data_IF_802372118651
#
_entry.id   IF_802372118651
#
_cell.length_a   1.000
_cell.length_b   1.000
_cell.length_c   1.000
_cell.angle_alpha   90.00
_cell.angle_beta   90.00
_cell.angle_gamma   90.00
#
_symmetry.space_group_name_H-M   'P 1'
#
loop_
_entity.id
_entity.type
_entity.pdbx_description
1 polymer ?
#
# COMPACT_ATOMS: atom_id res chain seq x y z
N UNK A 1 -2.34 69.52 23.27
CA UNK A 1 -1.54 69.18 24.67
C UNK A 1 -2.90 68.56 25.60
N UNK A 2 -2.31 67.37 26.38
CA UNK A 2 -2.43 66.68 27.10
C UNK A 2 -3.75 66.87 27.90
N UNK A 3 -4.82 65.77 28.04
CA UNK A 3 -5.15 64.83 29.35
C UNK A 3 -5.11 63.71 29.31
N UNK A 4 -4.02 62.55 29.87
CA UNK A 4 -4.14 61.10 30.37
C UNK A 4 -5.18 61.06 31.69
N UNK A 5 -5.56 60.47 31.91
CA UNK A 5 -6.03 59.54 33.11
C UNK A 5 -7.27 58.74 32.77
N UNK A 6 -7.08 57.27 32.51
CA UNK A 6 -7.05 56.03 33.28
C UNK A 6 -8.50 55.67 33.86
N UNK A 7 -9.19 55.04 33.55
CA UNK A 7 -9.85 53.49 34.07
C UNK A 7 -10.26 52.36 33.05
N UNK A 8 -9.32 51.61 32.64
CA UNK A 8 -9.48 50.14 33.48
C UNK A 8 -10.64 49.28 32.68
N UNK A 9 -10.27 47.67 32.54
CA UNK A 9 -11.59 46.58 31.97
C UNK A 9 -12.02 46.41 30.78
N UNK A 10 -11.02 45.81 30.05
CA UNK A 10 -11.60 44.50 29.45
C UNK A 10 -10.37 43.55 28.63
N UNK A 11 -10.47 42.36 29.61
CA UNK A 11 -9.51 41.20 29.52
C UNK A 11 -11.16 40.79 28.25
N UNK A 12 -9.84 39.85 27.31
CA UNK A 12 -10.43 39.68 26.70
C UNK A 12 -9.61 39.04 25.33
N UNK A 13 -8.74 37.92 25.41
CA UNK A 13 -8.19 36.44 24.72
C UNK A 13 -7.16 36.94 23.37
N UNK A 14 -6.31 36.50 23.73
CA UNK A 14 -5.54 36.02 23.14
C UNK A 14 -5.83 34.97 21.94
N UNK A 15 -6.35 35.18 20.59
CA UNK A 15 -6.93 34.06 19.67
C UNK A 15 -5.78 33.41 19.66
N UNK A 16 -5.47 32.31 20.50
CA UNK A 16 -4.49 31.04 19.92
C UNK A 16 -5.78 29.99 18.99
N UNK A 17 -4.46 30.35 17.67
CA UNK A 17 -5.09 29.45 16.58
C UNK A 17 -4.95 28.62 16.39
N UNK A 18 -6.04 27.48 17.11
CA UNK A 18 -6.41 26.58 17.57
C UNK A 18 -5.98 25.59 17.07
N UNK A 19 -4.43 24.77 17.68
CA UNK A 19 -4.00 23.60 17.47
C UNK A 19 -4.30 22.50 16.77
N UNK A 20 -5.84 22.34 18.00
CA UNK A 20 -6.84 21.37 17.19
C UNK A 20 -7.44 21.44 15.77
N UNK A 21 -7.42 22.65 14.95
CA UNK A 21 -7.63 22.85 13.86
C UNK A 21 -6.86 22.12 13.00
N UNK A 22 -5.55 22.36 12.97
CA UNK A 22 -4.59 21.95 12.33
C UNK A 22 -4.60 20.56 12.33
N UNK A 23 -4.43 19.91 13.57
CA UNK A 23 -3.97 18.73 13.88
C UNK A 23 -5.52 17.54 13.46
N UNK A 24 -6.55 17.96 13.28
CA UNK A 24 -7.55 17.68 12.72
C UNK A 24 -7.91 17.44 10.91
N UNK A 25 -6.94 18.37 10.83
CA UNK A 25 -6.54 18.79 8.89
C UNK A 25 -5.77 17.21 8.31
N UNK A 26 -4.72 17.36 9.51
CA UNK A 26 -3.49 16.40 9.38
C UNK A 26 -3.80 15.61 9.80
N UNK A 27 -4.82 14.91 10.70
CA UNK A 27 -5.97 13.58 10.80
C UNK A 27 -7.02 13.26 9.06
N UNK A 28 -7.70 14.39 8.49
CA UNK A 28 -8.08 14.43 7.66
C UNK A 28 -7.24 14.18 6.24
N UNK A 29 -6.48 14.24 6.49
CA UNK A 29 -5.25 14.19 5.10
C UNK A 29 -4.62 12.81 5.26
N UNK A 30 -4.74 12.23 6.73
CA UNK A 30 -4.11 10.97 7.00
C UNK A 30 -5.01 10.27 6.58
N UNK A 31 -6.32 10.68 6.72
CA UNK A 31 -7.91 9.30 6.54
C UNK A 31 -7.71 9.63 4.73
N UNK A 32 -7.26 10.82 4.45
CA UNK A 32 -7.39 10.21 2.52
C UNK A 32 -6.43 9.24 2.11
N UNK A 33 -5.57 9.21 2.75
CA UNK A 33 -4.32 8.08 2.42
C UNK A 33 -5.04 6.60 3.30
N UNK A 34 -5.47 5.96 1.61
CA UNK A 34 -5.67 4.63 1.95
C UNK A 34 -4.76 3.61 2.35
N UNK A 35 -4.27 3.46 3.07
CA UNK A 35 -3.07 2.68 3.70
C UNK A 35 -3.47 1.49 3.39
N UNK A 36 -3.09 1.08 2.38
CA UNK A 36 -3.26 -0.30 1.75
C UNK A 36 -2.06 -1.20 2.69
N UNK A 37 -2.15 -2.18 2.85
CA UNK A 37 -1.24 -3.16 3.95
C UNK A 37 -0.05 -3.32 3.02
N UNK A 38 0.92 -3.40 3.90
CA UNK A 38 2.22 -3.48 2.84
C UNK A 38 2.59 -4.62 2.07
N UNK A 39 3.25 -4.57 0.86
CA UNK A 39 3.23 -5.93 -0.07
C UNK A 39 3.97 -7.04 0.58
N UNK A 40 3.07 -7.73 0.36
CA UNK A 40 3.91 -9.19 0.54
C UNK A 40 4.14 -9.91 -0.39
N UNK A 41 5.21 -9.88 -0.95
CA UNK A 41 5.38 -10.56 -1.85
C UNK A 41 5.77 -12.42 -2.09
N UNK A 42 5.73 -13.06 -0.52
CA UNK A 42 5.41 -14.55 -0.32
C UNK A 42 4.24 -14.79 -0.41
N UNK A 43 3.04 -14.09 -0.37
CA UNK A 43 2.05 -14.53 -0.33
C UNK A 43 0.75 -13.12 -0.81
N UNK A 44 1.03 -13.25 -2.36
CA UNK A 44 0.60 -12.10 -2.43
C UNK A 44 -1.32 -12.27 -2.82
N UNK A 45 -1.57 -13.39 -2.94
CA UNK A 45 -2.80 -13.94 -2.91
C UNK A 45 -3.45 -13.56 -2.18
N UNK A 46 -3.23 -13.87 -1.25
CA UNK A 46 -3.87 -13.27 0.89
C UNK A 46 -3.54 -11.71 0.69
N UNK A 47 -2.73 -11.10 0.57
CA UNK A 47 -2.77 -10.16 0.57
C UNK A 47 -3.58 -9.04 -0.56
N UNK A 48 -4.38 -9.97 -1.29
CA UNK A 48 -5.21 -9.07 -2.08
C UNK A 48 -6.06 -9.21 -1.53
N UNK A 49 -6.36 -10.33 -0.87
CA UNK A 49 -7.92 -10.43 0.13
C UNK A 49 -8.12 -9.53 0.87
N UNK A 50 -6.87 -9.49 1.18
CA UNK A 50 -6.86 -7.76 2.51
C UNK A 50 -7.22 -6.45 1.82
N UNK A 51 -6.58 -6.30 0.44
CA UNK A 51 -6.52 -5.03 -0.67
C UNK A 51 -8.17 -5.01 -0.54
N UNK A 52 -8.81 -5.98 -1.02
CA UNK A 52 -10.08 -6.26 -1.84
C UNK A 52 -11.23 -6.28 -0.47
N UNK A 53 -10.65 -6.38 0.81
CA UNK A 53 -11.88 -6.52 1.81
C UNK A 53 -11.53 -4.61 1.91
N UNK A 54 -10.58 -4.01 2.23
CA UNK A 54 -10.75 -2.64 2.43
C UNK A 54 -11.23 -2.02 1.33
N UNK A 55 -11.11 -2.05 -0.34
CA UNK A 55 -12.38 -1.29 -1.49
C UNK A 55 -13.46 -1.56 -0.96
N UNK A 56 -13.67 -2.76 -0.79
CA UNK A 56 -15.68 -3.28 -0.35
C UNK A 56 -15.98 -2.17 0.55
N UNK A 57 -15.10 -2.10 2.08
CA UNK A 57 -15.36 -0.89 3.08
C UNK A 57 -15.70 0.05 3.01
N UNK A 58 -15.02 0.59 1.92
CA UNK A 58 -15.26 2.06 1.39
C UNK A 58 -16.11 1.80 0.46
N UNK A 59 -16.74 1.21 -0.29
CA UNK A 59 -17.51 1.53 -1.31
C UNK A 59 -16.77 1.79 -2.34
N UNK A 60 -15.62 1.28 -2.75
CA UNK A 60 -14.93 1.80 -3.80
C UNK A 60 -15.19 0.53 -4.75
N UNK A 61 -15.95 1.01 -6.09
CA UNK A 61 -16.55 0.13 -7.11
C UNK A 61 -15.48 0.18 -8.68
N UNK A 62 -14.84 1.74 -8.27
CA UNK A 62 -14.35 1.89 -9.53
C UNK A 62 -12.47 1.05 -9.87
N UNK A 63 -12.72 0.36 -10.98
CA UNK A 63 -11.85 -0.42 -12.04
C UNK A 63 -10.83 0.57 -12.12
N UNK A 64 -10.53 1.54 -12.02
CA UNK A 64 -9.71 3.19 -12.15
C UNK A 64 -9.09 3.80 -10.49
N UNK A 65 -9.84 3.31 -10.16
CA UNK A 65 -9.94 4.11 -8.85
C UNK A 65 -9.01 3.08 -7.37
N UNK A 66 -9.33 1.67 -7.65
CA UNK A 66 -8.32 0.51 -7.35
C UNK A 66 -7.57 0.38 -7.97
N UNK A 67 -7.06 0.72 -9.59
CA UNK A 67 -5.69 0.52 -9.76
C UNK A 67 -4.76 1.47 -9.54
N UNK A 68 -5.11 2.82 -9.73
CA UNK A 68 -4.08 3.83 -8.83
C UNK A 68 -3.66 4.16 -7.23
N UNK A 69 -4.93 3.18 -6.47
CA UNK A 69 -4.35 2.72 -5.19
C UNK A 69 -3.61 1.57 -5.34
N UNK A 70 -3.60 0.64 -6.16
CA UNK A 70 -2.46 -0.58 -6.44
C UNK A 70 -1.40 -0.26 -6.84
N UNK A 71 -1.34 0.80 -7.79
CA UNK A 71 -0.15 1.05 -8.11
C UNK A 71 0.84 2.36 -6.82
N UNK A 72 -0.01 3.04 -6.53
CA UNK A 72 0.55 3.81 -5.25
C UNK A 72 1.13 2.73 -3.87
N UNK A 73 0.82 1.83 -4.10
CA UNK A 73 1.84 0.32 -3.27
C UNK A 73 2.66 -0.52 -3.41
N UNK A 74 2.87 -0.22 -4.71
CA UNK A 74 3.82 -1.74 -5.22
C UNK A 74 5.19 -1.19 -4.79
N UNK A 75 5.71 -1.96 -4.30
CA UNK A 75 7.29 -1.82 -4.12
C UNK A 75 7.62 -1.59 -5.66
N UNK A 76 9.11 -0.86 -5.56
CA UNK A 76 10.23 -0.61 -7.05
C UNK A 76 10.51 -1.74 -7.61
N UNK A 77 10.64 -2.40 -7.02
CA UNK A 77 11.36 -3.94 -7.77
C UNK A 77 10.06 -4.89 -8.19
N UNK A 78 9.16 -4.32 -7.84
CA UNK A 78 7.49 -5.13 -8.39
C UNK A 78 6.78 -4.14 -9.43
N UNK A 79 6.83 -2.79 -8.89
CA UNK A 79 6.77 -1.86 -10.31
C UNK A 79 7.56 -1.92 -11.81
N UNK A 80 8.93 -2.17 -11.25
CA UNK A 80 9.99 -2.55 -12.09
C UNK A 80 9.66 -3.91 -13.68
N UNK A 81 8.90 -4.81 -12.47
CA UNK A 81 8.73 -6.32 -12.55
C UNK A 81 7.31 -6.17 -13.80
N UNK A 82 6.77 -5.12 -13.20
CA UNK A 82 5.59 -5.08 -14.10
C UNK A 82 5.39 -4.43 -15.16
N UNK A 83 6.46 -3.50 -15.35
CA UNK A 83 6.79 -1.85 -16.13
C UNK A 83 5.88 -2.21 -17.81
N UNK A 84 6.07 -3.22 -18.14
CA UNK A 84 5.22 -3.70 -19.73
C UNK A 84 3.71 -3.43 -19.35
N UNK A 85 3.10 -3.89 -18.51
CA UNK A 85 1.61 -3.66 -17.68
C UNK A 85 1.40 -2.20 -17.50
N UNK A 86 2.58 -2.03 -16.69
CA UNK A 86 1.80 -0.53 -15.83
C UNK A 86 1.53 0.64 -17.27
N UNK A 87 2.86 0.45 -18.24
CA UNK A 87 2.87 1.12 -19.39
C UNK A 87 1.89 1.44 -20.64
N UNK A 88 1.01 -0.09 -20.38
CA UNK A 88 0.05 -0.44 -21.10
C UNK A 88 -1.62 -0.67 -20.45
N UNK A 89 -2.11 -0.03 -19.52
CA UNK A 89 -3.53 -0.73 -18.61
C UNK A 89 -4.04 -0.75 -19.66
N UNK A 90 -4.93 -2.32 -19.09
CA UNK A 90 -6.38 -2.68 -19.77
C UNK A 90 -7.33 -1.48 -19.78
N UNK A 91 -7.73 -1.61 -20.91
CA UNK A 91 -8.90 -0.01 -21.00
C UNK A 91 -10.22 -0.46 -20.11
N UNK A 92 -10.55 -1.47 -20.29
CA UNK A 92 -11.86 -1.50 -19.43
C UNK A 92 -11.75 -1.99 -17.83
N UNK A 93 -10.57 -2.99 -17.68
CA UNK A 93 -10.29 -3.78 -16.71
C UNK A 93 -9.59 -3.36 -16.01
N UNK A 94 -8.49 -2.49 -15.62
CA UNK A 94 -7.26 -1.86 -15.41
C UNK A 94 -6.67 -2.65 -14.27
N UNK A 95 -7.37 -2.76 -12.86
CA UNK A 95 -7.13 -3.24 -11.27
C UNK A 95 -7.40 -4.89 -12.08
N UNK A 96 -8.23 -5.52 -12.47
CA UNK A 96 -8.19 -7.08 -12.59
C UNK A 96 -7.38 -7.43 -13.32
N UNK A 97 -6.59 -7.07 -14.75
CA UNK A 97 -5.61 -7.60 -15.31
C UNK A 97 -4.39 -7.26 -14.21
N UNK A 98 -4.00 -6.15 -13.82
CA UNK A 98 -2.97 -5.79 -12.96
C UNK A 98 -2.64 -6.74 -11.86
N UNK A 99 -3.66 -7.13 -11.10
CA UNK A 99 -3.99 -8.10 -10.10
C UNK A 99 -3.30 -9.23 -10.88
N UNK A 100 -4.09 -9.71 -11.80
CA UNK A 100 -3.89 -11.21 -12.45
C UNK A 100 -2.65 -11.28 -12.97
N UNK A 101 -1.78 -10.32 -13.04
CA UNK A 101 -0.61 -10.22 -13.50
C UNK A 101 0.40 -10.30 -12.04
N UNK A 102 0.27 -9.49 -11.40
CA UNK A 102 0.59 -9.89 -10.02
C UNK A 102 1.21 -11.22 -9.44
N UNK A 103 -0.49 -11.92 -9.38
CA UNK A 103 -0.51 -12.97 -9.20
C UNK A 103 0.19 -14.20 -9.18
N UNK A 104 0.27 -14.07 -11.16
CA UNK A 104 0.85 -14.97 -12.26
C UNK A 104 2.62 -15.01 -12.00
N UNK A 105 3.09 -13.98 -11.94
CA UNK A 105 4.49 -13.50 -12.19
C UNK A 105 5.23 -13.97 -10.52
N UNK A 106 4.38 -13.98 -9.68
CA UNK A 106 4.70 -14.47 -8.43
C UNK A 106 4.61 -16.09 -8.36
N UNK A 107 3.45 -16.68 -8.67
CA UNK A 107 3.40 -18.09 -8.89
C UNK A 107 4.75 -18.61 -9.59
N UNK A 108 4.70 -18.02 -10.99
CA UNK A 108 6.11 -18.56 -11.97
C UNK A 108 7.27 -18.35 -10.50
N UNK A 109 7.65 -17.44 -10.02
CA UNK A 109 8.74 -17.35 -9.41
C UNK A 109 9.26 -18.33 -8.51
N UNK A 110 7.98 -18.21 -7.62
CA UNK A 110 7.88 -19.66 -6.85
C UNK A 110 7.90 -20.92 -7.27
N UNK A 111 7.39 -21.11 -8.41
CA UNK A 111 7.65 -22.26 -8.76
C UNK A 111 8.70 -22.44 -9.51
N UNK A 112 9.73 -21.92 -10.07
CA UNK A 112 10.94 -21.58 -10.47
C UNK A 112 11.96 -22.07 -9.69
N UNK A 113 11.46 -21.10 -8.14
CA UNK A 113 12.82 -21.36 -7.16
C UNK A 113 12.36 -22.78 -6.69
N UNK A 114 11.36 -23.27 -6.90
CA UNK A 114 11.03 -24.51 -5.93
C UNK A 114 12.08 -25.53 -6.92
N UNK A 115 12.03 -25.38 -8.31
CA UNK A 115 12.52 -26.04 -9.33
C UNK A 115 13.86 -25.82 -9.18
N UNK A 116 14.63 -24.75 -9.12
CA UNK A 116 16.18 -24.95 -8.41
C UNK A 116 16.29 -25.51 -7.48
N UNK A 117 15.22 -25.19 -6.70
CA UNK A 117 15.73 -25.69 -4.70
C UNK A 117 16.16 -27.43 -5.06
N UNK A 118 15.10 -28.19 -5.96
CA UNK A 118 15.04 -29.62 -5.73
C UNK A 118 15.48 -30.02 -6.91
N UNK A 119 16.48 -29.49 -8.29
CA UNK A 119 17.78 -29.68 -8.46
C UNK A 119 18.72 -29.88 -7.55
N UNK A 120 18.82 -28.26 -7.33
CA UNK A 120 19.75 -28.42 -6.11
C UNK A 120 20.28 -29.36 -5.50
N UNK A 121 18.85 -30.05 -4.43
CA UNK A 121 19.49 -31.14 -3.59
C UNK A 121 19.33 -32.49 -4.57
N UNK A 122 19.02 -32.56 -5.88
CA UNK A 122 19.34 -33.93 -6.12
C UNK A 122 20.95 -34.27 -6.78
N UNK A 123 22.00 -32.95 -7.05
CA UNK A 123 22.71 -32.64 -7.06
C UNK A 123 23.56 -32.31 -5.97
N UNK A 124 22.90 -32.51 -4.63
CA UNK A 124 23.81 -32.14 -3.79
C UNK A 124 23.33 -32.84 -2.08
N UNK A 125 24.25 -33.63 -1.46
CA UNK A 125 23.69 -34.35 0.02
C UNK A 125 22.79 -33.78 1.22
N UNK A 126 22.31 -32.77 0.23
CA UNK A 126 20.97 -31.85 1.50
C UNK A 126 19.84 -32.43 1.60
N UNK A 127 19.44 -33.05 3.20
CA UNK A 127 17.99 -33.22 3.69
C UNK A 127 17.12 -32.39 3.47
N UNK A 128 15.90 -32.95 2.82
CA UNK A 128 14.57 -32.52 2.24
C UNK A 128 13.93 -31.91 3.37
N UNK A 129 14.22 -31.83 4.75
CA UNK A 129 13.45 -31.20 5.78
C UNK A 129 14.50 -29.48 6.11
N UNK A 130 15.67 -29.89 5.22
CA UNK A 130 16.53 -27.96 5.43
C UNK A 130 15.52 -27.42 3.96
N UNK A 131 15.57 -27.90 3.39
CA UNK A 131 14.75 -27.29 2.31
C UNK A 131 13.41 -26.74 2.54
N UNK A 132 12.45 -27.31 3.48
CA UNK A 132 11.09 -27.04 3.98
C UNK A 132 11.29 -25.89 4.58
N UNK A 133 12.53 -25.18 5.86
CA UNK A 133 13.03 -24.86 6.58
C UNK A 133 13.09 -23.30 5.44
N UNK A 134 13.63 -23.28 4.38
CA UNK A 134 13.96 -22.01 3.24
C UNK A 134 12.73 -21.72 2.75
N UNK A 135 11.46 -22.49 2.75
CA UNK A 135 10.44 -22.03 2.36
C UNK A 135 9.06 -21.66 3.17
N UNK A 136 9.54 -21.25 5.03
CA UNK A 136 8.97 -20.21 5.59
C UNK A 136 9.09 -18.80 5.51
#
# INVERSE_FOLDING_TARGET
MKQLVFSEMALGTMTKLNDNERLADLAVVQSLHVHLPPFSPNSSSTWFLQVEAHFRLRQNTSQQTRHWHLVSCLPPDVADDLADILASPHPSHPYDTLKAAIISRKSESEHSRLQQLITATELGDRRPSQLLRRMR
#
